data_IF_992536149168
#
_entry.id   IF_992536149168
#
_cell.length_a   1.000
_cell.length_b   1.000
_cell.length_c   1.000
_cell.angle_alpha   90.00
_cell.angle_beta   90.00
_cell.angle_gamma   90.00
#
_symmetry.space_group_name_H-M   'P 1'
#
loop_
_entity.id
_entity.type
_entity.pdbx_description
1 polymer ?
#
# COMPACT_ATOMS: atom_id res chain seq x y z
N UNK A 1 -18.46 -2.78 -4.05
CA UNK A 1 -17.93 -4.16 -3.77
C UNK A 1 -18.08 -4.44 -2.21
N UNK A 2 -19.30 -5.28 -2.19
CA UNK A 2 -19.14 -5.37 -0.58
C UNK A 2 -17.88 -6.65 -0.50
N UNK A 3 -16.50 -6.94 -0.38
CA UNK A 3 -16.01 -8.45 0.21
C UNK A 3 -16.16 -8.36 1.27
N UNK A 4 -17.16 -9.23 1.56
CA UNK A 4 -16.66 -10.27 2.53
C UNK A 4 -16.19 -11.08 3.04
N UNK A 5 -16.05 -11.73 4.13
CA UNK A 5 -15.35 -12.62 4.99
C UNK A 5 -15.79 -14.16 3.73
N UNK A 6 -15.90 -14.01 2.67
CA UNK A 6 -16.74 -14.93 1.75
C UNK A 6 -16.13 -16.46 2.12
N UNK A 7 -14.60 -16.92 2.02
CA UNK A 7 -14.37 -17.57 2.41
C UNK A 7 -14.44 -18.72 3.45
N UNK A 8 -14.37 -18.06 4.66
CA UNK A 8 -14.61 -18.37 6.18
C UNK A 8 -15.93 -18.58 6.23
N UNK A 9 -16.74 -18.27 5.66
CA UNK A 9 -18.61 -18.40 5.81
C UNK A 9 -18.67 -20.03 5.55
N UNK A 10 -17.81 -20.44 4.69
CA UNK A 10 -18.30 -21.74 3.84
C UNK A 10 -17.07 -22.50 4.84
N UNK A 11 -16.54 -22.14 5.42
CA UNK A 11 -15.81 -23.43 6.57
C UNK A 11 -16.17 -23.05 7.94
N UNK A 12 -17.36 -22.73 8.21
CA UNK A 12 -17.47 -22.47 9.82
C UNK A 12 -19.17 -23.58 9.46
N UNK A 13 -18.95 -24.46 10.26
CA UNK A 13 -20.13 -25.04 10.47
C UNK A 13 -20.94 -24.39 12.03
N UNK A 14 -20.31 -23.66 12.67
CA UNK A 14 -21.20 -23.24 13.69
C UNK A 14 -21.89 -21.94 13.39
N UNK A 15 -23.69 -21.78 14.19
CA UNK A 15 -24.10 -20.73 13.59
C UNK A 15 -23.86 -19.32 13.79
N UNK A 16 -23.42 -19.34 15.31
CA UNK A 16 -22.84 -18.19 15.88
C UNK A 16 -21.83 -17.76 15.42
N UNK A 17 -20.89 -18.62 15.05
CA UNK A 17 -19.96 -18.14 14.36
C UNK A 17 -19.86 -17.34 13.21
N UNK A 18 -20.66 -17.74 12.05
CA UNK A 18 -21.28 -17.36 10.46
C UNK A 18 -22.22 -16.05 11.28
N UNK A 19 -22.81 -15.76 11.95
CA UNK A 19 -23.27 -14.67 12.43
C UNK A 19 -22.53 -13.60 12.87
N UNK A 20 -21.23 -13.71 13.85
CA UNK A 20 -20.83 -12.97 13.82
C UNK A 20 -19.54 -12.82 12.81
N UNK A 21 -19.31 -13.34 11.44
CA UNK A 21 -18.41 -13.42 10.77
C UNK A 21 -19.15 -12.02 10.01
N UNK A 22 -20.70 -12.28 9.53
CA UNK A 22 -21.59 -11.46 8.77
C UNK A 22 -21.46 -9.57 9.59
N UNK A 23 -20.99 -9.87 10.78
CA UNK A 23 -20.97 -8.61 11.34
C UNK A 23 -19.36 -7.53 10.85
N UNK A 24 -18.65 -8.32 10.17
CA UNK A 24 -17.10 -7.97 10.01
C UNK A 24 -17.27 -6.93 8.90
N UNK A 25 -16.35 -6.03 8.69
CA UNK A 25 -16.85 -4.88 7.70
C UNK A 25 -15.26 -4.90 7.17
N UNK A 26 -14.93 -4.83 5.95
CA UNK A 26 -13.45 -5.10 5.32
C UNK A 26 -13.32 -3.87 5.44
N UNK A 27 -11.61 -3.52 5.23
CA UNK A 27 -11.29 -1.93 5.49
C UNK A 27 -9.69 -2.22 4.16
N UNK A 28 -9.92 -1.79 2.92
CA UNK A 28 -8.97 -2.47 2.04
C UNK A 28 -7.71 -2.03 2.73
N UNK A 29 -6.42 -2.52 2.20
CA UNK A 29 -5.23 -1.97 2.14
C UNK A 29 -4.40 -1.73 0.47
N UNK A 30 -4.27 -0.65 -0.15
CA UNK A 30 -3.27 -0.75 -1.31
C UNK A 30 -1.93 -0.63 -0.87
N UNK A 31 -1.11 -1.62 -1.96
CA UNK A 31 0.06 -1.27 -1.70
C UNK A 31 0.79 -0.57 -3.33
N UNK A 32 1.27 0.69 -3.25
CA UNK A 32 1.86 0.95 -4.91
C UNK A 32 3.08 0.46 -4.50
N UNK A 33 3.80 0.18 -5.75
CA UNK A 33 5.18 -0.35 -5.89
C UNK A 33 6.01 0.63 -7.40
N UNK A 34 7.05 1.51 -6.96
CA UNK A 34 7.28 2.48 -7.33
C UNK A 34 8.73 1.66 -7.59
N UNK A 35 9.51 1.79 -9.13
CA UNK A 35 11.00 1.25 -9.39
C UNK A 35 11.30 2.11 -10.00
N UNK A 36 12.42 2.67 -9.40
CA UNK A 36 13.54 3.53 -9.75
C UNK A 36 14.84 3.14 -11.01
N UNK A 37 14.94 4.03 -11.71
CA UNK A 37 16.49 3.61 -12.30
C UNK A 37 17.71 4.13 -11.19
N UNK A 38 17.40 4.54 -10.74
CA UNK A 38 18.33 4.73 -8.94
C UNK A 38 18.27 4.35 -7.52
N UNK A 39 18.60 4.11 -6.70
CA UNK A 39 18.77 4.11 -5.34
C UNK A 39 17.86 5.09 -4.78
N UNK A 40 16.50 4.77 -4.41
CA UNK A 40 15.70 5.37 -3.56
C UNK A 40 16.63 6.73 -2.77
N UNK A 41 16.90 5.34 -1.31
CA UNK A 41 17.90 6.33 -0.47
C UNK A 41 16.55 7.24 0.57
N UNK A 42 15.67 6.37 0.94
CA UNK A 42 14.68 7.21 1.65
C UNK A 42 15.67 7.26 3.15
N UNK A 43 15.18 8.39 3.99
CA UNK A 43 15.68 8.63 5.23
C UNK A 43 16.04 7.53 6.24
N UNK A 44 15.08 6.48 6.20
CA UNK A 44 14.75 5.08 6.66
C UNK A 44 14.33 4.45 5.73
N UNK A 45 14.40 2.68 5.96
CA UNK A 45 14.32 1.59 5.71
C UNK A 45 12.46 1.66 5.50
N UNK A 46 11.82 2.18 6.33
CA UNK A 46 10.37 2.18 7.03
C UNK A 46 10.18 3.22 7.60
N UNK A 47 9.12 4.14 6.87
CA UNK A 47 8.86 5.41 7.09
C UNK A 47 7.28 5.37 7.07
N UNK A 48 6.65 6.30 8.04
CA UNK A 48 5.52 6.78 8.41
C UNK A 48 5.28 8.45 7.87
N UNK A 49 4.15 8.40 6.56
CA UNK A 49 4.14 9.51 6.47
C UNK A 49 2.82 10.42 6.86
N UNK A 50 3.20 11.15 7.45
CA UNK A 50 2.20 12.51 8.08
C UNK A 50 2.31 13.71 7.21
N UNK A 51 0.70 13.94 6.64
CA UNK A 51 0.16 15.00 6.03
C UNK A 51 0.59 14.78 4.19
N UNK A 52 0.45 13.33 4.36
CA UNK A 52 0.78 12.99 2.74
C UNK A 52 -0.48 12.25 2.05
N UNK A 53 -0.45 11.47 1.07
CA UNK A 53 -1.09 10.85 0.26
C UNK A 53 -1.45 9.04 0.83
N UNK A 54 -0.35 8.83 1.33
CA UNK A 54 0.02 7.32 1.85
C UNK A 54 0.77 7.23 3.14
N UNK A 55 0.55 6.28 3.84
CA UNK A 55 0.20 6.28 5.51
C UNK A 55 1.86 5.90 5.70
N UNK A 56 2.27 4.91 4.73
CA UNK A 56 4.26 4.32 4.81
C UNK A 56 4.40 4.68 4.02
N UNK A 57 6.17 4.18 4.03
CA UNK A 57 6.63 4.02 2.48
C UNK A 57 7.91 3.36 3.19
N UNK A 58 8.00 1.98 2.35
CA UNK A 58 9.31 1.23 2.32
C UNK A 58 10.45 1.32 1.30
N UNK A 59 11.74 1.71 1.59
CA UNK A 59 12.65 1.62 1.18
C UNK A 59 12.96 -0.41 0.44
N UNK A 60 12.47 -1.04 -0.39
CA UNK A 60 12.49 -1.89 -0.13
C UNK A 60 14.09 -2.35 -0.83
N UNK A 61 14.90 -1.60 -1.44
CA UNK A 61 16.43 -1.68 -1.53
C UNK A 61 17.18 -1.95 0.32
N UNK A 62 16.80 -1.02 0.58
CA UNK A 62 17.84 -1.26 2.44
C UNK A 62 16.67 -2.12 2.77
N UNK A 63 15.49 -2.60 2.62
CA UNK A 63 15.15 -4.16 3.42
C UNK A 63 15.22 -4.84 3.16
N UNK A 64 15.33 -5.26 1.61
CA UNK A 64 15.42 -6.67 1.26
C UNK A 64 16.18 -6.67 -0.41
N UNK A 65 16.90 -5.24 -0.79
CA UNK A 65 18.11 -5.81 -1.62
C UNK A 65 17.30 -5.84 -2.95
N UNK A 66 16.05 -4.87 -3.01
CA UNK A 66 15.52 -5.12 -4.07
C UNK A 66 15.39 -4.02 -4.63
N UNK A 67 16.43 -3.30 -5.58
CA UNK A 67 17.20 -2.47 -5.89
C UNK A 67 15.99 -1.64 -6.94
N UNK A 68 16.02 -0.22 -6.66
CA UNK A 68 15.45 0.92 -6.71
C UNK A 68 14.11 1.08 -6.30
N UNK A 69 13.79 0.30 -5.25
CA UNK A 69 12.37 -0.29 -5.31
C UNK A 69 11.62 0.71 -4.03
N UNK A 70 10.85 0.82 -3.89
CA UNK A 70 9.85 1.79 -3.11
C UNK A 70 8.27 0.90 -3.23
N UNK A 71 7.90 0.90 -1.86
CA UNK A 71 6.18 -0.04 -1.47
C UNK A 71 5.99 0.96 -0.93
N UNK A 72 4.56 1.48 -1.25
CA UNK A 72 3.77 2.76 -0.70
C UNK A 72 2.54 2.41 -0.04
N UNK A 73 2.31 2.80 0.94
CA UNK A 73 0.59 1.74 1.80
C UNK A 73 0.14 2.92 2.02
N UNK A 74 -1.02 2.70 1.96
CA UNK A 74 -2.28 3.17 1.71
C UNK A 74 -3.43 2.39 2.82
N UNK A 75 -3.80 2.69 3.76
CA UNK A 75 -4.21 1.97 5.08
C UNK A 75 -5.25 2.11 4.93
N UNK A 76 -6.54 1.29 4.91
CA UNK A 76 -8.13 1.28 5.40
C UNK A 76 -8.96 2.46 4.90
N UNK A 77 -8.39 2.79 3.69
CA UNK A 77 -9.35 4.26 3.01
C UNK A 77 -10.88 3.61 3.13
N UNK A 78 -11.40 4.80 3.15
CA UNK A 78 -13.06 4.89 3.48
C UNK A 78 -13.52 4.31 1.72
N UNK A 79 -12.46 4.84 0.82
CA UNK A 79 -12.76 4.60 -0.30
C UNK A 79 -11.66 4.29 -0.92
N UNK A 80 -11.65 3.31 -1.97
CA UNK A 80 -10.06 2.86 -2.33
C UNK A 80 -10.08 3.87 -3.76
N UNK A 81 -8.66 4.91 -3.87
CA UNK A 81 -8.73 6.07 -4.83
C UNK A 81 -8.36 5.07 -6.20
N UNK A 82 -8.36 5.52 -7.22
CA UNK A 82 -8.35 5.10 -8.77
C UNK A 82 -6.67 4.76 -8.16
N UNK A 83 -6.21 3.65 -9.59
CA UNK A 83 -4.98 3.49 -9.31
C UNK A 83 -3.70 4.73 -10.23
N UNK A 84 -4.10 5.21 -10.88
CA UNK A 84 -3.61 6.66 -11.40
C UNK A 84 -3.12 7.59 -10.00
N UNK A 85 -4.12 7.70 -9.60
CA UNK A 85 -4.32 8.57 -7.72
C UNK A 85 -2.97 8.01 -7.02
N UNK A 86 -3.59 6.74 -6.89
CA UNK A 86 -2.84 6.17 -6.17
C UNK A 86 -1.32 6.26 -6.26
N UNK A 87 -0.75 6.07 -7.30
CA UNK A 87 0.61 6.10 -8.02
C UNK A 87 1.26 7.75 -8.38
N UNK A 88 0.64 8.57 -8.49
CA UNK A 88 0.95 10.03 -8.22
C UNK A 88 0.89 10.48 -6.79
N UNK A 89 -0.18 9.73 -5.81
CA UNK A 89 0.11 10.13 -4.39
C UNK A 89 1.81 9.47 -3.93
N UNK A 90 1.79 8.41 -4.33
CA UNK A 90 3.17 7.51 -3.79
C UNK A 90 4.48 8.79 -4.20
N UNK A 91 4.30 8.96 -5.48
CA UNK A 91 5.18 9.37 -5.88
C UNK A 91 5.20 10.65 -5.29
N UNK A 92 4.46 11.56 -5.35
CA UNK A 92 4.57 12.57 -4.09
C UNK A 92 5.18 12.70 -2.87
N UNK A 93 4.67 11.71 -2.07
CA UNK A 93 5.49 11.40 -1.05
C UNK A 93 6.72 10.75 -1.21
N UNK A 94 7.31 10.49 -1.96
CA UNK A 94 8.25 9.54 -2.07
C UNK A 94 9.16 10.69 -2.56
N UNK A 95 9.08 11.52 -3.09
CA UNK A 95 9.52 12.76 -3.61
C UNK A 95 9.77 14.05 -2.59
N UNK A 96 8.80 13.83 -1.93
CA UNK A 96 8.95 14.95 -0.16
C UNK A 96 9.90 14.82 0.45
N UNK A 97 10.26 13.06 0.44
CA UNK A 97 11.47 12.61 1.22
C UNK A 97 12.83 12.45 0.26
N UNK A 98 12.44 11.79 -1.11
CA UNK A 98 13.58 11.95 -1.47
C UNK A 98 13.64 12.51 -2.55
N UNK A 99 13.98 14.12 -3.24
CA UNK A 99 13.51 14.95 -4.09
C UNK A 99 14.52 14.48 -5.63
N UNK A 100 15.06 13.84 -5.15
CA UNK A 100 16.40 13.47 -6.68
C UNK A 100 15.55 12.37 -7.36
N UNK A 101 14.50 11.40 -6.61
CA UNK A 101 14.25 10.38 -7.55
C UNK A 101 13.26 10.88 -8.77
N UNK A 102 13.91 10.48 -9.81
CA UNK A 102 13.16 10.56 -10.96
C UNK A 102 11.52 9.88 -11.14
N UNK A 103 11.26 10.05 -12.70
CA UNK A 103 9.80 8.99 -13.08
C UNK A 103 10.34 7.44 -12.71
N UNK A 104 9.35 6.87 -11.96
CA UNK A 104 9.72 5.73 -11.87
C UNK A 104 9.22 5.04 -13.33
N UNK A 105 9.83 3.96 -13.53
CA UNK A 105 9.69 2.80 -14.64
C UNK A 105 8.26 2.28 -14.82
N UNK A 106 7.97 2.49 -16.38
CA UNK A 106 6.43 2.14 -16.67
C UNK A 106 6.50 0.78 -16.58
N UNK A 107 5.65 0.11 -16.13
CA UNK A 107 5.21 -1.60 -16.35
C UNK A 107 5.38 -1.92 -18.05
N UNK A 108 6.38 -2.50 -18.13
CA UNK A 108 6.12 -2.98 -19.69
C UNK A 108 5.01 -3.99 -20.02
#
# INVERSE_FOLDING_TARGET
MRRRAYHAAELLDDPALRAALAAYRYWPIATVYLRFDVSPRLPAPMLGVSGGGMDWLFDREALAGESGLVAAVLSAPAELPGAEELVARALADARRLAPHLPAPRTAA
#
